data_IF_828697513350
#
_entry.id   IF_828697513350
#
_cell.length_a   1.000
_cell.length_b   1.000
_cell.length_c   1.000
_cell.angle_alpha   90.00
_cell.angle_beta   90.00
_cell.angle_gamma   90.00
#
_symmetry.space_group_name_H-M   'P 1'
#
loop_
_entity.id
_entity.type
_entity.pdbx_description
1 polymer ?
#
# COMPACT_ATOMS: atom_id res chain seq x y z
N UNK A 1 0.38 29.87 -51.11
CA UNK A 1 0.75 28.97 -49.79
C UNK A 1 0.88 29.70 -48.42
N UNK A 2 0.05 30.10 -47.43
CA UNK A 2 0.68 30.48 -46.37
C UNK A 2 1.73 29.13 -45.55
N UNK A 3 2.59 29.21 -45.54
CA UNK A 3 3.93 28.24 -44.40
C UNK A 3 3.61 28.83 -43.24
N UNK A 4 3.11 28.98 -42.62
CA UNK A 4 3.24 29.31 -40.95
C UNK A 4 4.27 28.46 -40.28
N UNK A 5 5.15 28.26 -40.01
CA UNK A 5 5.95 27.57 -39.22
C UNK A 5 5.83 28.67 -37.43
N UNK A 6 5.22 27.45 -36.91
CA UNK A 6 5.30 27.64 -35.45
C UNK A 6 6.84 27.63 -34.26
N UNK A 7 7.15 28.97 -34.33
CA UNK A 7 8.48 28.89 -33.70
C UNK A 7 8.03 28.55 -32.80
N UNK A 8 9.24 27.46 -32.03
CA UNK A 8 9.11 27.12 -30.84
C UNK A 8 7.71 26.36 -30.53
N UNK A 9 7.61 25.12 -31.34
CA UNK A 9 6.36 24.07 -31.53
C UNK A 9 7.72 23.27 -31.24
N UNK A 10 9.05 22.71 -31.58
CA UNK A 10 9.44 21.43 -31.70
C UNK A 10 9.94 21.67 -30.07
N UNK A 11 10.46 22.79 -29.48
CA UNK A 11 11.13 23.13 -28.05
C UNK A 11 9.89 22.47 -27.10
N UNK A 12 8.47 22.39 -27.26
CA UNK A 12 7.44 22.80 -27.01
C UNK A 12 6.91 21.29 -26.59
N UNK A 13 7.18 20.06 -28.12
CA UNK A 13 6.95 18.72 -28.18
C UNK A 13 7.94 18.09 -27.42
N UNK A 14 9.71 18.89 -27.52
CA UNK A 14 10.63 18.12 -26.53
C UNK A 14 10.57 17.99 -25.10
N UNK A 15 10.07 19.64 -24.56
CA UNK A 15 9.42 19.87 -23.15
C UNK A 15 8.36 19.04 -22.72
N UNK A 16 7.42 18.49 -23.18
CA UNK A 16 6.37 17.69 -23.07
C UNK A 16 6.44 16.48 -23.04
N UNK A 17 7.19 15.84 -24.14
CA UNK A 17 7.59 14.54 -23.73
C UNK A 17 9.08 14.20 -22.94
N UNK A 18 9.67 15.06 -21.88
CA UNK A 18 10.32 14.89 -20.77
C UNK A 18 9.50 15.04 -19.80
N UNK A 19 7.96 15.47 -19.74
CA UNK A 19 7.39 15.92 -18.38
C UNK A 19 6.87 13.93 -18.91
N UNK A 20 6.32 13.66 -19.81
CA UNK A 20 5.73 12.61 -19.61
C UNK A 20 6.26 11.15 -19.17
N UNK A 21 7.95 11.28 -19.89
CA UNK A 21 8.91 10.23 -19.59
C UNK A 21 8.94 10.10 -17.73
N UNK A 22 9.33 11.57 -17.25
CA UNK A 22 9.21 11.71 -15.64
C UNK A 22 8.07 10.90 -14.72
N UNK A 23 6.83 11.87 -15.55
CA UNK A 23 5.57 11.05 -14.96
C UNK A 23 5.46 9.42 -15.21
N UNK A 24 5.87 8.86 -16.30
CA UNK A 24 5.75 7.14 -16.16
C UNK A 24 6.52 6.54 -15.44
N UNK A 25 7.77 7.18 -15.40
CA UNK A 25 9.10 6.75 -14.09
C UNK A 25 8.39 6.92 -12.58
N UNK A 26 7.45 7.85 -12.45
CA UNK A 26 7.19 8.04 -11.27
C UNK A 26 6.13 7.15 -10.77
N UNK A 27 4.97 6.86 -11.57
CA UNK A 27 4.49 5.97 -11.74
C UNK A 27 4.51 4.70 -11.40
N UNK A 28 5.62 3.98 -12.31
CA UNK A 28 6.39 2.65 -11.95
C UNK A 28 6.98 2.64 -10.69
N UNK A 29 7.40 3.87 -10.12
CA UNK A 29 7.68 3.80 -8.57
C UNK A 29 6.73 3.91 -7.82
N UNK A 30 5.76 4.53 -7.35
CA UNK A 30 4.98 4.30 -6.98
C UNK A 30 3.98 2.82 -7.11
N UNK A 31 3.97 2.29 -8.33
CA UNK A 31 3.35 0.96 -8.06
C UNK A 31 4.25 -0.12 -7.23
N UNK A 32 5.91 -0.31 -7.81
CA UNK A 32 6.72 -1.10 -6.70
C UNK A 32 6.31 -0.36 -5.60
N UNK A 33 6.30 0.61 -4.98
CA UNK A 33 5.66 1.08 -3.19
C UNK A 33 4.61 0.06 -3.05
N UNK A 34 3.71 0.52 -3.54
CA UNK A 34 2.27 -0.27 -3.41
C UNK A 34 3.03 -2.27 -3.38
N UNK A 35 3.24 -2.58 -4.03
CA UNK A 35 3.69 -3.99 -3.93
C UNK A 35 4.66 -4.12 -2.88
N UNK A 36 5.28 -3.09 -2.47
CA UNK A 36 6.31 -3.56 -1.13
C UNK A 36 4.96 -3.39 -0.02
N UNK A 37 3.99 -2.69 0.19
CA UNK A 37 3.17 -2.84 1.24
C UNK A 37 1.77 -3.24 0.98
N UNK A 38 1.88 -4.35 0.14
CA UNK A 38 0.89 -5.41 -0.11
C UNK A 38 1.76 -6.18 0.53
N UNK A 39 3.28 -6.49 0.25
CA UNK A 39 3.73 -7.81 0.81
C UNK A 39 4.00 -8.07 2.34
N UNK A 40 4.31 -6.90 3.00
CA UNK A 40 4.30 -6.68 3.77
C UNK A 40 2.95 -7.14 4.87
N UNK A 41 1.83 -6.43 4.20
CA UNK A 41 0.54 -6.52 5.07
C UNK A 41 0.18 -8.25 4.83
N UNK A 42 0.24 -8.70 3.64
CA UNK A 42 0.39 -10.61 3.80
C UNK A 42 1.30 -11.18 4.42
N UNK A 43 2.53 -10.49 4.32
CA UNK A 43 3.56 -11.34 5.80
C UNK A 43 2.97 -11.13 7.38
N UNK A 44 2.29 -10.05 7.07
CA UNK A 44 1.80 -9.83 8.56
C UNK A 44 0.41 -10.83 9.14
N UNK A 45 -0.51 -11.16 7.88
CA UNK A 45 -1.21 -12.14 8.15
C UNK A 45 -1.07 -13.12 8.09
N UNK A 46 0.24 -13.83 7.59
CA UNK A 46 1.02 -14.73 7.96
C UNK A 46 1.77 -15.16 9.10
N UNK A 47 2.30 -14.22 9.59
CA UNK A 47 2.77 -14.44 10.77
C UNK A 47 1.94 -13.73 11.99
N UNK A 48 0.58 -13.67 12.03
CA UNK A 48 -0.37 -12.89 13.04
C UNK A 48 0.63 -11.76 13.76
N UNK A 49 0.54 -10.98 13.12
CA UNK A 49 1.44 -9.51 13.84
C UNK A 49 2.73 -9.86 13.80
N UNK A 50 3.71 -10.90 13.73
CA UNK A 50 5.09 -10.76 13.85
C UNK A 50 5.73 -9.38 13.69
N UNK A 51 6.29 -8.74 12.77
CA UNK A 51 6.77 -7.29 12.72
C UNK A 51 6.13 -6.97 13.06
N UNK A 52 5.21 -6.55 14.05
CA UNK A 52 5.00 -5.79 15.11
C UNK A 52 4.49 -6.27 16.36
N UNK A 53 5.38 -7.40 17.30
CA UNK A 53 5.70 -8.36 18.21
C UNK A 53 4.45 -9.05 18.20
N UNK A 54 3.69 -10.02 16.69
CA UNK A 54 2.68 -10.56 17.08
C UNK A 54 1.24 -9.95 17.70
N UNK A 55 -0.23 -10.59 17.34
CA UNK A 55 -1.57 -10.27 17.53
C UNK A 55 -1.76 -11.30 18.85
N UNK A 56 -2.56 -10.39 19.35
CA UNK A 56 -2.95 -11.17 21.08
C UNK A 56 -3.89 -12.24 20.17
N UNK A 57 -3.84 -13.48 21.36
CA UNK A 57 -4.43 -14.66 20.73
C UNK A 57 -5.80 -14.84 21.05
N UNK A 58 -6.82 -15.44 20.07
CA UNK A 58 -8.22 -15.57 20.44
C UNK A 58 -8.53 -16.36 21.60
N UNK A 59 -9.16 -15.73 22.26
CA UNK A 59 -10.07 -16.55 23.05
C UNK A 59 -10.70 -17.85 23.03
N UNK A 60 -10.77 -19.01 24.03
CA UNK A 60 -11.69 -20.05 23.50
C UNK A 60 -13.00 -19.90 23.17
N UNK A 61 -13.91 -19.06 23.47
CA UNK A 61 -14.88 -18.81 23.51
C UNK A 61 -14.99 -17.84 21.81
N UNK A 62 -14.15 -17.21 21.52
CA UNK A 62 -13.86 -16.96 19.69
C UNK A 62 -13.79 -17.63 18.78
N UNK A 63 -12.75 -18.88 19.11
CA UNK A 63 -12.54 -20.09 18.07
C UNK A 63 -13.78 -20.98 18.57
N UNK A 64 -14.56 -21.21 19.46
CA UNK A 64 -15.67 -22.20 18.80
C UNK A 64 -16.92 -21.47 18.42
N UNK A 65 -16.84 -19.96 18.44
CA UNK A 65 -18.14 -19.43 17.63
C UNK A 65 -17.81 -19.38 16.15
N UNK A 66 -16.77 -19.21 15.82
CA UNK A 66 -16.38 -19.05 14.42
C UNK A 66 -16.77 -19.87 13.40
N UNK A 67 -17.05 -19.43 12.12
CA UNK A 67 -18.16 -20.04 10.88
C UNK A 67 -17.19 -20.73 10.51
N UNK A 68 -16.27 -21.02 9.94
CA UNK A 68 -14.92 -21.86 9.74
C UNK A 68 -14.14 -22.59 10.26
N UNK A 69 -14.00 -22.07 11.71
CA UNK A 69 -13.37 -22.92 12.58
C UNK A 69 -11.90 -22.60 12.54
N UNK A 70 -10.68 -23.17 12.77
CA UNK A 70 -9.77 -22.50 13.32
C UNK A 70 -9.30 -21.39 13.85
N UNK A 71 -8.06 -21.24 14.36
CA UNK A 71 -7.10 -20.32 15.07
C UNK A 71 -6.92 -19.39 14.62
N UNK A 72 -6.69 -19.03 13.42
CA UNK A 72 -6.14 -17.64 12.85
C UNK A 72 -6.34 -16.35 12.75
N UNK A 73 -6.00 -15.83 13.78
CA UNK A 73 -6.35 -14.29 13.94
C UNK A 73 -6.77 -13.68 12.79
N UNK A 74 -8.04 -12.89 12.78
CA UNK A 74 -8.26 -12.02 11.78
C UNK A 74 -8.63 -13.14 10.52
N UNK A 75 -8.59 -14.29 10.10
CA UNK A 75 -8.50 -14.93 9.48
C UNK A 75 -9.66 -15.99 9.08
N UNK A 76 -11.12 -15.78 10.41
CA UNK A 76 -12.40 -16.99 10.08
C UNK A 76 -12.80 -17.40 8.76
N UNK A 77 -13.29 -16.01 8.11
CA UNK A 77 -13.85 -16.13 6.11
C UNK A 77 -12.86 -16.15 5.72
N UNK A 78 -11.63 -15.39 6.20
CA UNK A 78 -10.72 -14.50 5.09
C UNK A 78 -10.95 -13.02 4.05
N UNK A 79 -12.24 -12.85 4.44
CA UNK A 79 -12.45 -11.61 3.93
C UNK A 79 -11.77 -10.22 4.53
N UNK A 80 -11.42 -10.28 5.11
CA UNK A 80 -10.93 -9.16 5.98
C UNK A 80 -8.99 -9.14 4.83
N UNK A 81 -8.56 -10.07 4.97
CA UNK A 81 -7.75 -10.33 3.99
C UNK A 81 -7.36 -10.30 2.65
N UNK A 82 -8.58 -10.66 2.10
CA UNK A 82 -8.49 -11.01 0.77
C UNK A 82 -8.98 -9.28 0.35
N UNK A 83 -9.72 -8.71 1.03
CA UNK A 83 -9.99 -6.99 1.07
C UNK A 83 -8.92 -6.10 1.29
N UNK A 84 -8.14 -6.51 1.75
CA UNK A 84 -6.86 -5.76 1.59
C UNK A 84 -5.66 -6.01 0.18
N UNK A 85 -6.83 -5.40 -0.70
CA UNK A 85 -6.30 -5.79 -2.00
C UNK A 85 -5.82 -4.02 -2.06
N UNK A 86 -4.40 -3.62 -2.81
CA UNK A 86 -4.10 -2.40 -3.04
C UNK A 86 -4.82 -2.10 -4.44
N UNK A 87 -5.53 -1.14 -4.58
CA UNK A 87 -6.62 -0.49 -5.78
C UNK A 87 -5.52 0.60 -6.22
N UNK A 88 -4.50 -0.30 -7.28
CA UNK A 88 -3.40 0.45 -7.78
C UNK A 88 -4.45 0.68 -9.17
N UNK A 89 -4.50 2.18 -9.85
CA UNK A 89 -4.60 1.91 -11.06
C UNK A 89 -3.58 3.34 -11.07
N UNK A 90 -2.91 3.20 -12.75
CA UNK A 90 -1.86 4.07 -13.16
C UNK A 90 -2.10 5.90 -12.48
N UNK A 91 -3.47 6.37 -12.64
CA UNK A 91 -4.42 7.31 -12.28
C UNK A 91 -4.23 7.69 -10.79
N UNK A 92 -4.32 6.93 -9.75
CA UNK A 92 -4.00 6.66 -8.34
C UNK A 92 -2.57 6.78 -7.93
N UNK A 93 -1.92 5.99 -8.88
CA UNK A 93 -0.39 5.92 -8.39
C UNK A 93 0.33 7.20 -8.57
N UNK A 94 -0.31 8.52 -9.81
CA UNK A 94 0.28 9.85 -9.69
C UNK A 94 0.12 10.50 -7.69
N UNK A 95 -1.07 9.56 -7.25
CA UNK A 95 -1.05 10.35 -6.08
C UNK A 95 -0.79 9.03 -4.85
N UNK A 96 0.45 9.23 -4.34
CA UNK A 96 0.30 8.72 -3.13
C UNK A 96 -0.61 8.25 -1.77
N UNK A 97 -2.25 8.00 -2.70
CA UNK A 97 -3.10 7.92 -1.58
C UNK A 97 -3.12 6.46 -1.91
N UNK A 98 -2.47 5.55 -2.06
CA UNK A 98 -2.54 4.09 -2.54
C UNK A 98 -3.26 4.01 -0.91
N UNK A 99 -4.69 4.34 -0.59
CA UNK A 99 -5.86 3.96 -0.06
C UNK A 99 -5.85 2.36 0.02
N UNK A 100 -5.78 2.06 0.56
CA UNK A 100 -5.34 0.47 1.40
C UNK A 100 -6.81 0.06 1.90
N UNK A 101 -8.13 0.40 0.83
CA UNK A 101 -9.30 0.24 1.52
C UNK A 101 -9.76 -0.79 1.98
N UNK A 102 -9.95 -1.99 2.88
CA UNK A 102 -10.11 -3.11 2.79
C UNK A 102 -11.82 -3.63 3.09
N UNK A 103 -12.49 -2.06 2.23
CA UNK A 103 -14.37 -2.45 2.07
C UNK A 103 -14.64 -3.19 2.99
N UNK A 104 -14.13 -2.92 4.31
CA UNK A 104 -14.77 -3.91 5.63
C UNK A 104 -14.54 -3.11 6.61
N UNK A 105 -15.76 -2.50 6.82
CA UNK A 105 -15.78 -1.12 8.18
C UNK A 105 -15.11 -1.92 9.26
N UNK A 106 -15.29 -3.40 10.07
CA UNK A 106 -14.43 -3.91 10.70
C UNK A 106 -12.94 -3.71 11.08
N UNK A 107 -12.59 -3.63 9.62
CA UNK A 107 -11.24 -3.63 9.31
C UNK A 107 -10.18 -2.65 9.79
N UNK A 108 -10.87 -1.25 9.89
CA UNK A 108 -10.61 0.03 10.14
C UNK A 108 -9.83 0.00 11.80
N UNK A 109 -11.17 -0.77 12.93
CA UNK A 109 -11.11 -1.07 14.00
C UNK A 109 -10.14 -1.93 14.45
N UNK A 110 -9.42 -2.37 14.16
CA UNK A 110 -8.70 -3.22 14.57
C UNK A 110 -7.04 -2.80 14.17
N UNK A 111 -7.00 -1.62 13.37
CA UNK A 111 -6.00 -1.07 13.05
C UNK A 111 -5.72 0.23 13.21
N UNK A 112 -7.07 1.05 14.12
CA UNK A 112 -7.02 2.32 14.97
C UNK A 112 -6.08 1.95 16.27
N UNK A 113 -5.51 3.01 16.14
CA UNK A 113 -4.22 3.09 17.62
C UNK A 113 -5.61 4.10 19.12
N UNK A 114 -6.95 3.79 18.68
CA UNK A 114 -8.06 4.32 19.86
C UNK A 114 -8.12 3.28 20.71
N UNK A 115 -8.05 3.13 22.18
CA UNK A 115 -8.16 2.25 22.69
C UNK A 115 -9.30 1.96 23.03
N UNK A 116 -9.97 0.52 22.85
CA UNK A 116 -10.88 -0.18 23.15
C UNK A 116 -11.56 -1.43 24.12
N UNK A 117 -12.23 -1.10 25.27
CA UNK A 117 -12.51 -2.04 26.04
C UNK A 117 -12.48 -3.42 26.03
N UNK A 118 -13.21 -3.95 24.36
CA UNK A 118 -13.42 -5.53 24.01
C UNK A 118 -12.47 -6.08 22.93
N UNK A 119 -12.27 -5.26 22.07
CA UNK A 119 -11.66 -5.51 20.84
C UNK A 119 -9.88 -5.26 21.16
N UNK A 120 -9.14 -6.01 20.83
CA UNK A 120 -7.81 -6.55 21.29
C UNK A 120 -7.45 -5.33 19.78
N UNK A 121 -6.24 -4.95 20.12
CA UNK A 121 -5.59 -3.89 19.20
C UNK A 121 -4.62 -4.69 18.25
N UNK A 122 -4.86 -4.81 17.00
CA UNK A 122 -4.46 -6.17 16.11
C UNK A 122 -3.82 -4.99 14.56
N UNK A 123 -2.92 -4.30 15.14
CA UNK A 123 -1.89 -3.51 13.68
C UNK A 123 -2.29 -4.56 12.03
N UNK A 124 -2.40 -3.99 11.48
CA UNK A 124 -2.47 -4.41 10.40
C UNK A 124 -1.68 -3.79 9.18
N UNK A 125 -1.77 -2.51 9.54
CA UNK A 125 -0.79 -1.48 8.44
C UNK A 125 0.79 -1.91 9.05
N UNK A 126 1.63 -1.59 8.28
CA UNK A 126 2.64 -1.04 8.36
C UNK A 126 3.15 0.78 8.97
N UNK A 127 3.98 0.55 10.02
CA UNK A 127 3.84 1.64 10.52
C UNK A 127 5.18 2.65 9.72
N UNK A 128 5.28 3.67 9.78
CA UNK A 128 6.14 4.82 9.22
C UNK A 128 8.08 3.67 9.34
N UNK A 129 8.09 3.66 10.60
CA UNK A 129 9.27 2.81 11.10
C UNK A 129 9.77 1.86 10.01
N UNK A 130 8.78 0.93 10.06
CA UNK A 130 8.82 -0.46 9.47
C UNK A 130 8.76 -0.58 8.06
N UNK A 131 8.12 0.74 7.14
CA UNK A 131 7.88 0.61 5.53
C UNK A 131 8.81 1.71 5.12
N UNK A 132 9.05 3.28 5.78
CA UNK A 132 9.54 3.40 5.35
C UNK A 132 11.52 3.40 4.97
N UNK A 133 12.20 2.47 5.50
CA UNK A 133 13.63 2.27 5.05
C UNK A 133 13.37 1.18 3.94
N UNK A 134 12.66 0.58 3.35
CA UNK A 134 11.80 -0.18 2.20
C UNK A 134 11.70 0.42 0.99
N UNK A 135 10.78 1.85 1.22
CA UNK A 135 10.28 2.80 0.58
C UNK A 135 11.64 3.74 -0.26
N UNK A 136 12.36 4.08 0.58
CA UNK A 136 13.63 4.83 0.28
C UNK A 136 14.79 4.30 -0.11
N UNK A 137 14.84 3.07 -0.16
CA UNK A 137 15.36 2.09 -1.41
C UNK A 137 15.04 2.32 -2.87
N UNK A 138 13.76 2.08 -2.58
CA UNK A 138 13.31 2.48 -4.29
C UNK A 138 13.77 3.48 -4.65
N UNK A 139 13.24 4.75 -3.84
CA UNK A 139 13.60 6.24 -3.97
C UNK A 139 15.09 6.18 -4.35
N UNK A 140 15.65 6.01 -3.71
CA UNK A 140 17.27 6.64 -3.51
C UNK A 140 18.04 6.17 -4.76
N UNK A 141 17.47 5.27 -5.34
CA UNK A 141 17.41 4.61 -6.55
C UNK A 141 17.08 5.29 -7.33
N UNK A 142 16.01 5.70 -7.46
CA UNK A 142 15.66 6.53 -8.91
C UNK A 142 16.33 8.19 -8.60
N UNK A 143 16.30 8.55 -7.60
CA UNK A 143 16.51 10.13 -7.47
C UNK A 143 18.19 9.85 -7.76
N UNK A 144 19.38 8.96 -7.67
CA UNK A 144 20.43 8.76 -8.48
C UNK A 144 20.84 8.73 -9.59
N UNK A 145 19.79 8.09 -10.32
CA UNK A 145 19.49 8.23 -11.39
C UNK A 145 19.60 9.11 -12.57
N UNK A 146 18.56 9.95 -11.35
CA UNK A 146 18.19 11.45 -12.36
C UNK A 146 19.40 12.65 -11.71
N UNK A 147 19.98 12.36 -10.90
CA UNK A 147 21.39 13.21 -10.51
C UNK A 147 22.28 13.08 -11.40
N UNK A 148 22.66 12.09 -12.17
CA UNK A 148 23.75 11.49 -13.16
C UNK A 148 22.94 12.16 -14.96
#
# INVERSE_FOLDING_TARGET
VFDCKFIGFDAMKGSLAKKQKKLKERQRLNAQAVVIVDRWIQKNFQSEGGPQGGWEPLKTSTIKGRKRGGDRILQDTGILKSRWKHLYTPEKAAVMSAAVMSGVDYGVYHDSDKPRKKLPHRKILPREKQIMPLLLKIYKKFIGMTLK
#
